data_IF_531838933046
#
_entry.id   IF_531838933046
#
_cell.length_a   1.000
_cell.length_b   1.000
_cell.length_c   1.000
_cell.angle_alpha   90.00
_cell.angle_beta   90.00
_cell.angle_gamma   90.00
#
_symmetry.space_group_name_H-M   'P 1'
#
loop_
_entity.id
_entity.type
_entity.pdbx_description
1 polymer ?
#
# COMPACT_ATOMS: atom_id res chain seq x y z
N UNK A 1 18.64 -3.79 29.00
CA UNK A 1 18.54 -2.37 28.28
C UNK A 1 18.65 -2.80 26.73
N UNK A 2 17.53 -3.34 25.94
CA UNK A 2 18.64 -4.49 24.69
C UNK A 2 18.30 -2.75 23.17
N UNK A 3 19.71 -2.32 23.06
CA UNK A 3 20.44 -1.34 21.90
C UNK A 3 19.47 -1.98 20.89
N UNK A 4 18.44 -0.94 20.44
CA UNK A 4 18.48 -1.35 18.87
C UNK A 4 19.23 -0.49 17.84
N UNK A 5 20.28 -1.58 17.59
CA UNK A 5 21.09 -0.65 16.10
C UNK A 5 20.46 -0.50 15.32
N UNK A 6 19.96 0.45 15.00
CA UNK A 6 19.47 1.25 13.78
C UNK A 6 20.67 0.71 12.81
N UNK A 7 20.96 -0.50 12.07
CA UNK A 7 22.11 -0.78 11.09
C UNK A 7 21.13 0.28 9.93
N UNK A 8 22.12 1.86 9.82
CA UNK A 8 21.38 1.96 8.67
C UNK A 8 22.27 1.42 7.32
N UNK A 9 21.99 0.41 6.66
CA UNK A 9 22.31 -0.19 5.68
C UNK A 9 22.26 1.23 4.45
N UNK A 10 23.37 1.88 4.90
CA UNK A 10 24.00 2.51 3.40
C UNK A 10 24.86 1.74 2.74
N UNK A 11 24.15 1.59 1.41
CA UNK A 11 25.02 0.70 0.56
C UNK A 11 26.37 1.69 0.22
N UNK A 12 27.64 1.24 0.53
CA UNK A 12 28.19 1.85 0.29
C UNK A 12 28.70 1.60 -0.98
N UNK A 13 29.34 2.98 -1.85
CA UNK A 13 29.73 2.88 -2.96
C UNK A 13 30.92 3.64 -3.30
N UNK A 14 31.98 2.67 -3.75
CA UNK A 14 33.40 3.37 -3.73
C UNK A 14 34.11 3.16 -5.39
N UNK A 15 34.12 4.71 -5.78
CA UNK A 15 34.85 4.71 -7.13
C UNK A 15 35.97 4.25 -7.44
N UNK A 16 35.87 3.39 -8.54
CA UNK A 16 37.39 2.69 -9.22
C UNK A 16 37.66 3.88 -10.39
N UNK A 17 36.89 3.91 -11.14
CA UNK A 17 36.18 5.19 -12.58
C UNK A 17 35.14 6.00 -12.66
N UNK A 18 35.33 6.72 -13.57
CA UNK A 18 33.75 6.93 -14.43
C UNK A 18 32.79 6.08 -14.66
N UNK A 19 33.25 4.59 -15.20
CA UNK A 19 32.28 3.80 -15.47
C UNK A 19 32.27 2.62 -14.23
N UNK A 20 33.11 2.47 -13.49
CA UNK A 20 32.80 1.42 -12.42
C UNK A 20 32.99 1.58 -11.21
N UNK A 21 32.89 0.98 -10.52
CA UNK A 21 32.58 1.04 -8.58
C UNK A 21 32.69 0.08 -8.17
N UNK A 22 33.17 -0.25 -7.11
CA UNK A 22 33.23 -0.86 -5.84
C UNK A 22 31.64 -0.64 -5.30
N UNK A 23 30.52 -1.42 -5.09
CA UNK A 23 29.38 -1.65 -4.36
C UNK A 23 29.01 -3.13 -3.09
N UNK A 24 28.67 -2.11 -1.90
CA UNK A 24 28.77 -3.00 -0.83
C UNK A 24 27.00 -3.66 -1.23
N UNK A 25 27.27 -5.14 -1.75
CA UNK A 25 26.17 -5.71 -2.48
C UNK A 25 25.17 -5.98 -0.70
N UNK A 26 26.08 -6.81 0.17
CA UNK A 26 25.06 -6.99 1.47
C UNK A 26 26.17 -6.99 2.32
N UNK A 27 25.57 -7.56 3.67
CA UNK A 27 26.71 -7.74 4.65
C UNK A 27 27.81 -8.74 4.17
N UNK A 28 28.10 -9.30 3.48
CA UNK A 28 28.64 -10.87 2.76
C UNK A 28 29.78 -9.99 1.43
N UNK A 29 29.31 -9.50 0.92
CA UNK A 29 29.73 -8.86 -0.39
C UNK A 29 29.77 -7.71 -0.84
N UNK A 30 31.19 -7.82 -1.42
CA UNK A 30 31.59 -6.20 -1.68
C UNK A 30 32.21 -6.82 -3.31
N UNK A 31 31.59 -5.95 -4.15
CA UNK A 31 31.68 -6.02 -5.80
C UNK A 31 31.88 -5.34 -6.52
N UNK A 32 32.08 -5.76 -7.76
CA UNK A 32 33.35 -4.53 -9.07
C UNK A 32 31.72 -4.55 -9.61
N UNK A 33 31.00 -3.09 -9.79
CA UNK A 33 29.94 -3.26 -10.91
C UNK A 33 29.87 -1.84 -11.91
N UNK A 34 29.39 -2.19 -12.92
CA UNK A 34 29.52 -1.23 -14.25
C UNK A 34 28.37 -0.54 -13.74
N UNK A 35 28.80 0.95 -13.37
CA UNK A 35 27.50 1.75 -13.37
C UNK A 35 26.62 2.54 -14.51
N UNK A 36 27.21 2.12 -15.90
CA UNK A 36 26.24 2.40 -16.77
C UNK A 36 25.16 1.30 -17.22
N UNK A 37 25.21 -0.06 -16.67
CA UNK A 37 24.27 -1.04 -17.29
C UNK A 37 24.16 -1.93 -15.61
N UNK A 38 24.63 -1.12 -14.87
CA UNK A 38 23.98 -2.01 -13.32
C UNK A 38 24.39 -3.64 -13.64
N UNK A 39 25.73 -3.91 -13.82
CA UNK A 39 26.16 -5.53 -14.36
C UNK A 39 27.22 -5.45 -13.10
N UNK A 40 27.66 -6.72 -12.25
CA UNK A 40 28.60 -7.08 -11.72
C UNK A 40 29.26 -7.99 -12.39
N UNK A 41 31.11 -7.86 -11.93
CA UNK A 41 32.05 -8.41 -12.29
C UNK A 41 32.03 -9.83 -11.45
N UNK A 42 31.49 -11.01 -12.44
CA UNK A 42 31.80 -12.08 -12.05
C UNK A 42 33.22 -12.41 -10.87
N UNK A 43 34.18 -12.32 -11.64
CA UNK A 43 35.03 -12.37 -10.77
C UNK A 43 35.49 -11.87 -9.56
N UNK A 44 34.80 -10.74 -9.44
CA UNK A 44 34.65 -10.24 -7.69
C UNK A 44 33.61 -10.59 -7.19
N UNK A 45 32.66 -11.62 -7.51
CA UNK A 45 31.83 -12.43 -6.53
C UNK A 45 32.25 -13.71 -6.29
N UNK A 46 33.50 -14.33 -7.28
CA UNK A 46 34.01 -15.61 -6.63
C UNK A 46 34.87 -14.93 -5.69
N UNK A 47 35.62 -14.00 -5.48
CA UNK A 47 36.43 -13.70 -4.61
C UNK A 47 35.99 -13.37 -3.00
N UNK A 48 34.87 -12.31 -3.34
CA UNK A 48 34.32 -12.18 -2.02
C UNK A 48 33.80 -13.55 -1.64
N UNK A 49 33.59 -14.22 -2.20
CA UNK A 49 32.80 -15.94 -1.95
C UNK A 49 34.16 -16.80 -1.23
N UNK A 50 35.24 -16.29 -1.24
CA UNK A 50 36.69 -17.03 -1.41
C UNK A 50 36.30 -18.78 -1.63
N UNK A 51 36.02 -18.22 -3.01
CA UNK A 51 35.85 -19.58 -4.59
C UNK A 51 37.25 -19.88 -4.40
N UNK A 52 36.87 -21.45 -4.47
CA UNK A 52 38.47 -22.37 -4.34
C UNK A 52 38.67 -22.15 -6.17
N UNK A 53 40.48 -22.01 -6.44
CA UNK A 53 41.07 -21.71 -7.82
C UNK A 53 40.08 -22.46 -8.86
N UNK A 54 39.79 -23.80 -8.31
CA UNK A 54 39.19 -24.66 -9.28
C UNK A 54 37.26 -24.17 -9.64
N UNK A 55 37.30 -23.35 -9.28
CA UNK A 55 35.60 -22.46 -9.56
C UNK A 55 35.98 -21.09 -10.21
N UNK A 56 35.56 -21.44 -11.99
CA UNK A 56 36.21 -20.08 -12.53
C UNK A 56 34.57 -19.56 -13.06
N UNK A 57 34.69 -18.70 -13.80
CA UNK A 57 33.25 -18.12 -14.11
C UNK A 57 32.83 -18.88 -15.43
N UNK A 58 33.91 -19.57 -16.07
CA UNK A 58 33.13 -20.36 -17.72
C UNK A 58 32.82 -21.55 -16.77
N UNK A 59 32.84 -22.09 -15.63
CA UNK A 59 32.81 -23.84 -14.84
C UNK A 59 30.94 -23.14 -14.80
N UNK A 60 30.68 -22.45 -14.11
CA UNK A 60 29.39 -21.89 -14.19
C UNK A 60 28.29 -22.02 -14.93
N UNK A 61 28.71 -21.62 -16.08
CA UNK A 61 28.15 -21.50 -17.60
C UNK A 61 28.06 -22.55 -17.71
N UNK A 62 28.83 -24.05 -17.73
CA UNK A 62 28.61 -25.02 -18.18
C UNK A 62 27.93 -26.23 -17.32
N UNK A 63 27.35 -25.76 -16.43
CA UNK A 63 26.43 -26.57 -15.52
C UNK A 63 25.04 -26.16 -16.12
N UNK A 64 24.55 -27.67 -16.25
CA UNK A 64 22.91 -27.72 -16.49
C UNK A 64 21.79 -27.18 -15.85
N UNK A 65 22.18 -26.83 -14.27
CA UNK A 65 21.50 -25.69 -13.75
C UNK A 65 21.11 -24.50 -14.23
N UNK A 66 22.40 -24.20 -14.46
CA UNK A 66 23.00 -22.24 -15.00
C UNK A 66 21.74 -22.57 -16.21
N UNK A 67 21.77 -23.39 -16.91
CA UNK A 67 21.30 -23.80 -18.27
C UNK A 67 19.66 -23.43 -18.38
N UNK A 68 19.07 -24.39 -17.06
CA UNK A 68 18.17 -23.75 -16.87
C UNK A 68 17.51 -23.26 -16.45
N UNK A 69 18.24 -22.51 -15.44
CA UNK A 69 18.14 -21.01 -14.82
C UNK A 69 18.30 -19.52 -15.65
N UNK A 70 18.64 -19.62 -17.00
CA UNK A 70 19.33 -18.39 -17.73
C UNK A 70 17.84 -18.70 -18.84
N UNK A 71 17.39 -20.03 -19.21
CA UNK A 71 16.46 -20.70 -19.72
C UNK A 71 15.00 -19.51 -19.80
N UNK A 72 14.71 -19.43 -18.00
CA UNK A 72 13.64 -19.05 -17.46
C UNK A 72 13.78 -17.68 -17.77
N UNK A 73 14.86 -17.10 -18.02
CA UNK A 73 15.21 -15.36 -18.38
C UNK A 73 15.02 -14.99 -19.79
N UNK A 74 14.80 -15.87 -20.38
CA UNK A 74 14.65 -16.00 -22.24
C UNK A 74 13.43 -15.33 -22.52
N UNK A 75 12.63 -15.71 -21.43
CA UNK A 75 10.77 -15.44 -21.73
C UNK A 75 10.59 -14.07 -21.58
N UNK A 76 11.70 -13.70 -20.70
CA UNK A 76 11.79 -11.92 -20.04
C UNK A 76 12.57 -10.76 -21.03
N UNK A 77 11.40 -9.83 -21.28
CA UNK A 77 12.37 -8.83 -21.55
C UNK A 77 13.73 -8.21 -21.46
N UNK A 78 14.53 -8.73 -20.41
CA UNK A 78 15.70 -8.59 -20.18
C UNK A 78 16.60 -8.13 -20.98
N UNK A 79 17.38 -7.00 -21.17
CA UNK A 79 18.88 -6.95 -21.65
C UNK A 79 19.77 -8.03 -21.49
N UNK A 80 20.56 -8.48 -22.17
CA UNK A 80 21.52 -9.54 -21.75
C UNK A 80 22.11 -9.57 -20.55
N UNK A 81 21.65 -10.80 -20.19
CA UNK A 81 21.98 -11.77 -18.54
C UNK A 81 23.38 -11.48 -18.63
N UNK A 82 24.41 -11.71 -19.52
CA UNK A 82 26.08 -11.59 -19.15
C UNK A 82 26.36 -10.92 -20.12
N UNK A 83 27.53 -10.65 -20.39
CA UNK A 83 28.71 -9.83 -21.21
C UNK A 83 30.08 -10.61 -20.95
N UNK A 84 30.59 -10.72 -21.85
CA UNK A 84 32.42 -10.99 -21.75
C UNK A 84 33.25 -9.76 -22.11
N UNK A 85 34.38 -9.08 -21.02
CA UNK A 85 34.60 -7.65 -21.33
C UNK A 85 35.74 -8.07 -21.32
N UNK A 86 36.89 -8.90 -21.96
CA UNK A 86 38.17 -9.19 -22.11
C UNK A 86 38.78 -8.09 -22.71
N UNK A 87 38.08 -6.95 -23.07
CA UNK A 87 39.27 -5.67 -23.44
C UNK A 87 39.17 -4.30 -22.17
N UNK A 88 38.97 -4.68 -21.77
CA UNK A 88 39.45 -4.33 -20.32
C UNK A 88 40.23 -4.09 -19.60
N UNK A 89 41.18 -3.32 -18.55
CA UNK A 89 42.20 -3.62 -17.98
C UNK A 89 42.25 -4.48 -16.98
N UNK A 90 43.19 -5.40 -16.68
CA UNK A 90 43.33 -6.68 -15.62
C UNK A 90 42.56 -6.85 -14.34
N UNK A 91 42.20 -5.78 -14.11
CA UNK A 91 41.27 -6.04 -12.52
C UNK A 91 40.16 -5.81 -13.34
N UNK A 92 39.27 -5.03 -14.04
CA UNK A 92 37.86 -4.89 -14.52
C UNK A 92 37.62 -5.64 -15.45
N UNK A 93 38.50 -6.17 -16.75
CA UNK A 93 37.94 -7.53 -17.36
C UNK A 93 37.86 -8.73 -16.66
N UNK A 94 37.12 -9.77 -17.39
CA UNK A 94 36.03 -10.63 -17.15
C UNK A 94 34.59 -10.84 -17.81
N UNK A 95 33.80 -11.69 -17.09
CA UNK A 95 32.76 -11.93 -17.28
C UNK A 95 31.89 -11.13 -16.52
N UNK A 96 30.95 -9.93 -16.49
CA UNK A 96 29.78 -9.23 -16.63
C UNK A 96 28.76 -9.99 -16.12
N UNK A 97 28.07 -10.30 -15.21
CA UNK A 97 26.92 -10.52 -14.99
C UNK A 97 25.46 -10.08 -14.40
N UNK A 98 24.16 -9.39 -14.48
CA UNK A 98 23.14 -9.10 -14.08
C UNK A 98 22.51 -9.02 -12.45
N UNK A 99 22.16 -8.47 -12.41
CA UNK A 99 22.33 -8.23 -10.69
C UNK A 99 21.16 -10.03 -10.39
N UNK A 100 20.28 -10.18 -10.99
CA UNK A 100 19.62 -11.63 -10.23
C UNK A 100 20.44 -12.64 -10.24
N UNK A 101 21.78 -12.69 -10.84
CA UNK A 101 22.65 -14.06 -11.49
C UNK A 101 23.45 -13.74 -9.62
N UNK A 102 23.62 -12.74 -9.09
CA UNK A 102 24.82 -12.30 -8.08
C UNK A 102 24.64 -13.35 -6.98
N UNK A 103 23.68 -13.24 -6.66
CA UNK A 103 22.53 -14.47 -5.25
C UNK A 103 23.11 -16.04 -5.94
N UNK A 104 23.00 -16.53 -7.25
CA UNK A 104 22.93 -17.63 -7.96
C UNK A 104 24.13 -17.85 -7.72
N UNK A 105 25.24 -17.37 -8.27
CA UNK A 105 26.84 -17.41 -8.71
C UNK A 105 27.50 -17.67 -7.15
N UNK A 106 27.21 -16.90 -5.99
CA UNK A 106 27.44 -16.60 -5.08
C UNK A 106 26.87 -17.67 -4.24
N UNK A 107 25.82 -18.48 -4.28
CA UNK A 107 25.42 -19.68 -3.75
C UNK A 107 25.97 -20.75 -4.27
N UNK A 108 26.35 -21.00 -5.75
CA UNK A 108 27.55 -22.09 -6.14
C UNK A 108 28.34 -21.84 -5.78
N UNK A 109 29.80 -20.68 -5.66
CA UNK A 109 30.61 -20.15 -5.37
C UNK A 109 30.88 -20.96 -3.95
N UNK A 110 30.02 -20.18 -3.28
CA UNK A 110 30.26 -20.55 -1.65
C UNK A 110 28.48 -20.96 -1.18
N UNK A 111 28.80 -22.37 -1.15
CA UNK A 111 27.58 -22.83 -0.58
C UNK A 111 26.68 -22.71 0.82
N UNK A 112 27.60 -22.12 1.57
CA UNK A 112 26.91 -21.99 3.12
C UNK A 112 26.51 -19.92 2.62
N UNK A 113 26.97 -19.39 1.88
CA UNK A 113 26.15 -18.33 1.42
C UNK A 113 24.86 -18.30 1.35
N UNK A 114 24.50 -19.67 0.88
CA UNK A 114 22.82 -19.87 0.64
C UNK A 114 22.03 -19.93 2.07
N UNK A 115 22.82 -20.09 3.24
CA UNK A 115 21.80 -20.27 4.84
C UNK A 115 22.00 -18.57 4.84
N UNK A 116 22.61 -17.98 4.48
CA UNK A 116 22.62 -16.13 4.90
C UNK A 116 21.06 -15.90 3.93
N UNK A 117 20.81 -16.33 2.38
CA UNK A 117 20.05 -15.74 1.79
C UNK A 117 18.74 -15.61 2.44
N UNK A 118 18.95 -17.52 2.69
CA UNK A 118 17.45 -17.74 3.34
C UNK A 118 17.28 -17.53 4.97
N UNK A 119 17.94 -16.69 5.19
CA UNK A 119 17.94 -16.14 6.89
C UNK A 119 17.59 -14.73 6.54
N UNK A 120 17.79 -13.96 5.11
CA UNK A 120 17.71 -12.98 4.55
C UNK A 120 15.89 -12.58 3.87
N UNK A 121 15.71 -13.80 3.12
CA UNK A 121 14.49 -14.27 2.96
C UNK A 121 13.23 -14.07 3.92
N UNK A 122 13.76 -15.17 4.70
CA UNK A 122 12.54 -15.39 5.98
C UNK A 122 12.55 -13.58 6.84
N UNK A 123 13.30 -12.82 7.14
CA UNK A 123 13.38 -11.64 7.86
C UNK A 123 12.26 -10.82 7.00
N UNK A 124 12.63 -10.66 5.22
CA UNK A 124 11.68 -10.17 4.61
C UNK A 124 10.58 -10.94 4.93
N UNK A 125 10.25 -11.89 5.00
CA UNK A 125 9.31 -12.28 5.10
C UNK A 125 8.56 -12.13 6.11
N UNK A 126 8.88 -12.30 6.89
CA UNK A 126 8.33 -11.89 8.67
C UNK A 126 7.57 -10.69 8.56
N UNK A 127 8.65 -9.17 7.84
CA UNK A 127 8.69 -7.79 8.08
C UNK A 127 7.20 -7.73 7.29
N UNK A 128 7.69 -8.70 6.17
CA UNK A 128 5.94 -8.47 5.35
C UNK A 128 4.84 -8.68 5.48
N UNK A 129 4.42 -9.50 6.42
CA UNK A 129 3.36 -10.31 7.47
C UNK A 129 3.02 -9.53 8.16
N UNK A 130 4.32 -8.47 8.99
CA UNK A 130 3.89 -7.62 10.53
C UNK A 130 2.95 -6.41 9.37
N UNK A 131 3.58 -6.19 8.37
CA UNK A 131 3.06 -4.80 7.63
C UNK A 131 1.54 -4.87 7.19
N UNK A 132 1.93 -6.19 6.30
CA UNK A 132 -0.11 -6.48 6.39
C UNK A 132 -0.59 -6.53 7.63
N UNK A 133 -0.40 -7.12 8.33
CA UNK A 133 -0.93 -7.29 9.78
C UNK A 133 -1.19 -5.71 10.32
N UNK A 134 -0.65 -4.57 10.07
CA UNK A 134 -0.92 -3.32 10.47
C UNK A 134 -1.14 -2.32 9.66
N UNK A 135 -1.64 -2.89 8.27
CA UNK A 135 -2.11 -2.26 7.30
C UNK A 135 -3.44 -3.01 7.62
N UNK A 136 -4.27 -3.77 7.84
CA UNK A 136 -5.18 -4.53 8.14
C UNK A 136 -5.58 -4.06 9.65
N UNK A 137 -5.27 -3.48 10.69
CA UNK A 137 -5.52 -2.90 11.78
C UNK A 137 -5.54 -1.45 11.74
N UNK A 138 -5.15 -0.48 10.48
CA UNK A 138 -5.85 0.71 10.33
C UNK A 138 -6.75 0.77 9.18
N UNK A 139 -6.73 -0.32 8.41
CA UNK A 139 -8.22 -0.18 7.75
C UNK A 139 -9.62 -0.45 9.36
N UNK A 140 -9.40 -1.17 9.77
CA UNK A 140 -10.21 -1.93 10.86
C UNK A 140 -10.33 -0.48 11.85
N UNK A 141 -9.47 0.15 12.36
CA UNK A 141 -9.71 2.17 12.68
C UNK A 141 -9.75 2.58 11.70
N UNK A 142 -10.04 2.76 10.43
CA UNK A 142 -10.77 3.56 9.15
C UNK A 142 -11.94 3.35 8.82
N UNK A 143 -12.17 2.43 9.55
CA UNK A 143 -13.54 1.81 9.00
C UNK A 143 -14.59 3.80 10.14
N UNK A 144 -14.98 4.78 9.11
CA UNK A 144 -15.31 5.79 9.77
C UNK A 144 -16.59 5.94 9.16
N UNK A 145 -17.46 6.32 10.60
CA UNK A 145 -19.02 5.94 10.92
C UNK A 145 -19.44 4.89 11.56
N UNK A 146 -18.24 4.38 12.51
CA UNK A 146 -19.00 3.65 13.32
C UNK A 146 -19.81 4.23 14.84
N UNK A 147 -21.14 3.91 13.82
CA UNK A 147 -22.36 4.23 15.18
C UNK A 147 -22.07 4.02 16.44
N UNK A 148 -22.02 4.29 17.79
CA UNK A 148 -22.03 3.87 18.93
C UNK A 148 -23.00 2.91 19.24
N UNK A 149 -22.23 1.63 19.49
CA UNK A 149 -23.70 0.10 19.29
C UNK A 149 -24.47 0.79 20.16
N UNK A 150 -25.64 0.87 19.54
CA UNK A 150 -26.90 1.22 20.12
C UNK A 150 -27.44 2.59 19.73
N UNK A 151 -26.85 3.35 18.93
CA UNK A 151 -27.39 4.57 19.24
C UNK A 151 -27.45 5.03 17.60
N UNK A 152 -27.61 3.66 16.98
CA UNK A 152 -27.95 3.66 15.18
C UNK A 152 -28.76 4.71 14.75
N UNK A 153 -30.57 4.32 15.51
CA UNK A 153 -31.67 5.46 15.37
C UNK A 153 -32.05 6.34 16.39
N UNK A 154 -31.18 6.45 17.30
CA UNK A 154 -31.40 7.60 18.10
C UNK A 154 -31.90 8.96 17.62
N UNK A 155 -32.33 9.29 16.12
CA UNK A 155 -32.50 10.61 15.75
C UNK A 155 -34.21 10.42 15.66
N UNK A 156 -35.21 11.59 15.83
CA UNK A 156 -36.48 12.10 15.61
C UNK A 156 -36.20 12.88 14.10
N UNK A 157 -37.51 12.82 13.65
CA UNK A 157 -37.93 13.56 12.28
C UNK A 157 -38.90 14.52 12.09
N UNK A 158 -38.93 15.70 11.70
CA UNK A 158 -40.75 16.52 11.95
C UNK A 158 -40.69 16.90 11.16
N UNK A 159 -41.52 17.50 10.09
CA UNK A 159 -41.60 18.57 9.28
C UNK A 159 -43.24 19.14 9.80
N UNK A 160 -43.32 20.60 10.21
CA UNK A 160 -44.48 21.16 10.69
C UNK A 160 -44.72 22.16 10.08
N UNK A 161 -46.03 23.08 9.99
CA UNK A 161 -46.32 24.16 9.21
C UNK A 161 -46.35 25.30 10.01
N UNK A 162 -46.25 26.47 9.89
CA UNK A 162 -46.00 27.39 10.22
C UNK A 162 -46.86 28.56 9.23
N UNK A 163 -48.14 29.25 9.88
CA UNK A 163 -48.46 30.07 8.46
C UNK A 163 -48.08 31.48 8.94
N UNK A 164 -47.69 31.83 7.11
CA UNK A 164 -47.17 33.25 7.83
C UNK A 164 -47.65 34.62 7.99
N UNK A 165 -47.76 35.43 8.66
CA UNK A 165 -48.51 36.53 9.65
C UNK A 165 -47.89 37.83 8.43
N UNK A 166 -47.60 37.42 6.84
CA UNK A 166 -47.23 38.68 6.11
C UNK A 166 -48.56 38.89 5.31
N UNK A 167 -49.37 39.89 4.95
CA UNK A 167 -50.42 40.14 3.74
C UNK A 167 -50.29 39.66 2.38
N UNK A 168 -49.35 39.84 2.12
CA UNK A 168 -48.53 39.30 0.89
C UNK A 168 -48.31 38.08 0.52
N UNK A 169 -48.35 37.05 1.54
CA UNK A 169 -48.14 35.70 1.22
C UNK A 169 -49.13 35.21 2.43
N UNK A 170 -50.65 35.35 2.10
CA UNK A 170 -51.82 34.72 2.91
C UNK A 170 -51.68 33.15 2.48
N UNK A 171 -51.52 33.21 0.86
CA UNK A 171 -51.73 31.55 0.39
C UNK A 171 -50.50 30.81 0.41
N UNK A 172 -49.56 31.06 1.02
CA UNK A 172 -48.28 29.87 1.35
C UNK A 172 -48.13 29.92 3.23
N UNK A 173 -47.61 28.84 2.95
CA UNK A 173 -47.37 27.73 4.33
C UNK A 173 -45.50 27.39 4.37
N UNK A 174 -45.18 28.10 5.45
CA UNK A 174 -43.93 27.50 5.69
C UNK A 174 -43.40 26.27 6.49
N UNK A 175 -42.53 25.74 5.59
CA UNK A 175 -42.73 24.22 6.17
C UNK A 175 -41.27 24.24 6.95
N UNK A 176 -41.42 23.56 8.21
CA UNK A 176 -40.05 23.85 8.76
C UNK A 176 -39.70 22.09 8.77
N UNK A 177 -38.36 21.35 8.52
CA UNK A 177 -37.72 20.56 8.50
C UNK A 177 -37.20 19.88 9.16
N UNK A 178 -37.24 19.35 10.35
CA UNK A 178 -36.35 19.37 11.40
C UNK A 178 -35.56 18.02 11.83
N UNK A 179 -34.58 17.58 11.85
CA UNK A 179 -34.04 16.56 12.54
C UNK A 179 -33.10 16.64 13.61
N UNK A 180 -33.75 16.11 15.18
CA UNK A 180 -32.99 16.33 16.58
C UNK A 180 -32.80 14.90 17.11
N UNK A 181 -32.02 14.89 17.71
CA UNK A 181 -31.73 13.69 19.36
C UNK A 181 -33.17 13.65 19.62
N UNK A 182 -33.35 12.21 19.79
CA UNK A 182 -34.23 11.48 20.97
C UNK A 182 -33.62 12.59 21.98
N UNK A 183 -33.21 12.68 23.00
CA UNK A 183 -32.73 13.83 23.99
C UNK A 183 -32.85 15.15 24.04
N UNK A 184 -32.91 16.14 22.63
CA UNK A 184 -33.73 17.08 22.56
C UNK A 184 -34.45 17.51 21.52
N UNK A 185 -35.82 16.36 21.41
CA UNK A 185 -37.06 16.59 21.04
C UNK A 185 -37.56 17.69 21.87
N UNK A 186 -37.54 17.24 23.32
CA UNK A 186 -38.38 18.16 24.15
C UNK A 186 -39.11 19.64 23.44
N UNK A 187 -37.95 20.28 23.41
CA UNK A 187 -38.94 21.76 22.84
C UNK A 187 -39.34 21.32 21.66
N UNK A 188 -39.71 20.09 20.81
CA UNK A 188 -41.05 20.31 19.72
C UNK A 188 -42.04 19.46 19.80
N UNK A 189 -42.26 18.83 21.56
CA UNK A 189 -42.86 17.99 21.75
C UNK A 189 -44.10 19.28 21.97
N UNK A 190 -44.54 20.19 22.10
CA UNK A 190 -45.28 21.29 22.06
C UNK A 190 -45.87 21.62 20.82
N UNK A 191 -45.30 21.30 19.18
CA UNK A 191 -45.82 20.97 18.38
C UNK A 191 -45.76 19.77 17.65
N UNK A 192 -45.25 18.90 18.49
CA UNK A 192 -45.68 17.79 18.01
C UNK A 192 -47.40 17.06 18.13
N UNK A 193 -47.32 17.36 19.31
CA UNK A 193 -48.79 17.72 20.11
C UNK A 193 -49.88 18.25 19.36
N UNK A 194 -49.81 19.25 18.34
CA UNK A 194 -50.63 20.59 17.60
C UNK A 194 -50.82 19.72 16.53
N UNK A 195 -51.98 20.72 15.75
CA UNK A 195 -52.12 20.57 14.57
C UNK A 195 -51.30 20.64 13.91
N UNK A 196 -50.23 21.57 13.92
CA UNK A 196 -49.51 22.19 13.30
C UNK A 196 -48.04 21.36 12.45
N UNK A 197 -48.36 19.89 13.01
CA UNK A 197 -47.22 18.58 12.89
C UNK A 197 -48.24 18.16 11.48
N UNK A 198 -47.52 18.67 11.00
CA UNK A 198 -47.76 17.60 9.27
C UNK A 198 -46.93 16.10 8.93
N UNK A 199 -45.54 15.68 9.17
CA UNK A 199 -45.18 14.86 9.39
C UNK A 199 -43.76 14.17 10.30
N UNK A 200 -44.13 12.99 11.31
CA UNK A 200 -43.46 12.85 11.84
C UNK A 200 -42.87 11.57 11.26
N UNK A 201 -41.50 11.02 12.09
CA UNK A 201 -40.76 9.59 11.52
C UNK A 201 -39.87 9.62 12.76
N UNK A 202 -39.90 8.20 14.13
CA UNK A 202 -39.23 7.96 15.08
C UNK A 202 -38.24 6.90 13.97
N UNK A 203 -37.07 6.85 15.03
CA UNK A 203 -36.67 5.73 14.83
C UNK A 203 -34.93 5.56 13.69
N UNK A 204 -34.87 7.00 13.21
CA UNK A 204 -33.95 7.54 12.04
C UNK A 204 -32.56 6.97 12.70
N UNK A 205 -32.00 6.18 11.05
CA UNK A 205 -30.31 6.12 11.34
C UNK A 205 -29.61 7.43 10.91
N UNK A 206 -28.17 7.55 11.88
CA UNK A 206 -27.34 8.81 11.89
C UNK A 206 -26.92 9.10 10.47
N UNK A 207 -26.49 7.61 9.78
CA UNK A 207 -26.50 8.24 8.15
C UNK A 207 -27.28 8.76 7.04
N UNK A 208 -28.96 9.11 7.21
CA UNK A 208 -29.60 9.45 6.31
C UNK A 208 -29.43 10.86 6.39
N UNK A 209 -29.11 11.38 4.92
CA UNK A 209 -29.25 13.01 4.61
C UNK A 209 -30.26 13.04 4.26
N UNK A 210 -31.29 14.38 5.14
CA UNK A 210 -32.84 14.43 4.83
C UNK A 210 -33.26 14.54 3.13
N UNK A 211 -32.22 14.47 2.87
CA UNK A 211 -32.13 15.85 1.30
C UNK A 211 -32.91 15.14 0.04
N UNK A 212 -33.05 13.79 -0.42
CA UNK A 212 -33.80 13.56 -1.43
C UNK A 212 -34.85 12.75 -1.37
N UNK A 213 -35.47 11.45 -0.52
CA UNK A 213 -36.42 11.13 -0.46
C UNK A 213 -37.57 11.47 0.35
N UNK A 214 -37.01 12.73 1.20
CA UNK A 214 -38.17 13.84 1.88
C UNK A 214 -38.60 14.50 0.79
N UNK A 215 -37.61 15.15 -0.15
CA UNK A 215 -37.95 16.16 -1.11
C UNK A 215 -39.10 15.64 -2.04
N UNK A 216 -38.95 14.20 -2.31
CA UNK A 216 -40.05 13.69 -3.26
C UNK A 216 -41.25 12.56 -2.47
N UNK A 217 -41.16 12.85 -1.33
CA UNK A 217 -42.54 12.51 -0.52
C UNK A 217 -43.34 13.75 -0.54
N UNK A 218 -42.68 14.85 0.04
CA UNK A 218 -43.49 16.65 -0.02
C UNK A 218 -43.84 16.95 -1.52
N UNK A 219 -43.06 16.22 -2.15
CA UNK A 219 -43.81 17.03 -3.80
C UNK A 219 -44.40 15.86 -4.43
N UNK A 220 -43.92 14.87 -3.64
CA UNK A 220 -46.13 13.82 -4.18
C UNK A 220 -46.98 14.03 -3.33
N UNK A 221 -47.27 14.51 -2.25
CA UNK A 221 -47.93 14.81 -1.65
C UNK A 221 -48.36 16.50 -2.00
N UNK A 222 -47.77 17.33 -2.49
CA UNK A 222 -48.61 18.32 -2.93
C UNK A 222 -48.86 18.38 -4.11
N UNK A 223 -48.36 17.01 -5.11
CA UNK A 223 -49.16 16.76 -6.12
C UNK A 223 -49.90 16.50 -6.59
N UNK A 224 -50.44 15.65 -5.27
CA UNK A 224 -51.74 14.54 -5.31
C UNK A 224 -52.77 15.62 -4.80
N UNK A 225 -52.80 17.20 -4.68
CA UNK A 225 -53.68 18.31 -3.51
C UNK A 225 -54.28 19.10 -4.95
N UNK A 226 -53.85 19.03 -6.25
CA UNK A 226 -54.50 19.72 -7.70
C UNK A 226 -55.01 18.64 -8.28
N UNK A 227 -56.51 18.63 -7.93
CA UNK A 227 -57.66 18.86 -8.57
C UNK A 227 -57.48 19.57 -9.84
#
# INVERSE_FOLDING_TARGET
>A
MTTSENTTTAIVHEAINEEYEYIQYNKQLRLIRSVKDDMYQMQSILTACFAPENKTPNEWFELNSTHELLSEFEHVELKKMYQDRQNLPSHLKGIYVHKFLVSSIAMWAWPRYAIYILMLLDELCTKQREDMMKEDKSIQKRIPRSVPKGKEKSYKYMIYTEELEKEEDKDMVMLHLVRRNNKSFYDLAKIYKSDRNWFYRENLPISMTPNEQIKEIVKNTSSSNTL
#
